data_IF_087433247752
#
_entry.id   IF_087433247752
#
_cell.length_a   1.000
_cell.length_b   1.000
_cell.length_c   1.000
_cell.angle_alpha   90.00
_cell.angle_beta   90.00
_cell.angle_gamma   90.00
#
_symmetry.space_group_name_H-M   'P 1'
#
loop_
_entity.id
_entity.type
_entity.pdbx_description
1 polymer ?
#
# COMPACT_ATOMS: atom_id res chain seq x y z
N UNK A 1 20.98 -16.71 2.92
CA UNK A 1 20.17 -17.35 3.57
C UNK A 1 19.98 -16.29 4.68
N UNK A 2 18.97 -15.89 4.65
CA UNK A 2 18.49 -14.67 5.27
C UNK A 2 17.53 -15.26 6.38
N UNK A 3 18.28 -14.89 8.40
CA UNK A 3 17.06 -16.05 8.60
C UNK A 3 16.20 -14.96 9.63
N UNK A 4 14.73 -14.84 9.06
CA UNK A 4 13.87 -14.19 9.89
C UNK A 4 14.00 -14.21 11.24
N UNK A 5 14.16 -13.23 12.07
CA UNK A 5 14.17 -13.21 13.94
C UNK A 5 12.74 -12.59 13.51
N UNK A 6 12.00 -13.12 14.51
CA UNK A 6 10.97 -13.06 14.72
C UNK A 6 10.81 -11.48 16.05
N UNK A 7 10.52 -10.50 15.88
CA UNK A 7 10.51 -9.27 16.25
C UNK A 7 9.03 -9.35 17.33
N UNK A 8 9.46 -9.51 18.67
CA UNK A 8 8.25 -9.46 19.51
C UNK A 8 8.10 -8.08 19.56
N UNK A 9 6.93 -7.94 19.54
CA UNK A 9 6.14 -7.04 19.93
C UNK A 9 6.38 -6.38 21.28
N UNK A 10 7.03 -5.66 21.53
CA UNK A 10 7.57 -4.87 23.02
C UNK A 10 6.28 -4.16 23.40
N UNK A 11 5.89 -4.06 24.36
CA UNK A 11 4.55 -3.50 24.85
C UNK A 11 5.24 -1.59 25.41
N UNK A 12 4.81 -0.45 24.67
CA UNK A 12 4.80 0.87 25.02
C UNK A 12 4.20 0.81 25.47
N UNK A 13 4.35 1.61 26.89
CA UNK A 13 3.34 2.21 28.16
C UNK A 13 2.95 3.59 27.25
N UNK A 14 1.60 3.42 27.34
CA UNK A 14 1.42 5.05 26.74
C UNK A 14 0.26 5.35 28.22
N UNK A 15 1.15 6.68 28.63
CA UNK A 15 0.48 7.38 30.12
C UNK A 15 -0.62 8.62 29.59
N UNK A 16 -2.19 7.73 30.04
CA UNK A 16 -3.14 8.29 29.90
C UNK A 16 -3.04 9.37 30.90
N UNK A 17 -3.77 10.82 30.59
CA UNK A 17 -4.02 11.65 31.49
C UNK A 17 -5.82 11.04 31.86
N UNK A 18 -5.94 11.22 33.71
CA UNK A 18 -7.13 10.58 34.20
C UNK A 18 -8.43 11.53 33.53
N UNK A 19 -8.57 11.10 32.72
CA UNK A 19 -10.46 11.30 32.32
C UNK A 19 -11.15 10.53 32.98
N UNK A 20 -12.16 10.06 33.63
CA UNK A 20 -12.50 8.97 34.74
C UNK A 20 -13.95 8.57 33.72
N UNK A 21 -14.39 8.65 32.38
CA UNK A 21 -15.06 7.55 32.07
C UNK A 21 -14.29 5.86 32.22
N UNK A 22 -15.16 5.30 31.99
CA UNK A 22 -14.61 4.15 32.06
C UNK A 22 -15.20 3.62 30.79
N UNK A 23 -13.71 2.91 29.90
CA UNK A 23 -13.82 2.18 28.48
C UNK A 23 -14.90 1.32 28.64
N UNK A 24 -15.92 1.50 28.06
CA UNK A 24 -16.93 0.02 28.07
C UNK A 24 -16.03 -0.65 27.32
N UNK A 25 -16.27 -2.08 28.34
CA UNK A 25 -15.84 -3.61 28.05
C UNK A 25 -16.10 -3.77 27.01
N UNK A 26 -14.27 -3.87 26.42
CA UNK A 26 -14.33 -4.51 24.76
C UNK A 26 -14.51 -6.23 25.30
N UNK A 27 -15.61 -6.94 24.47
CA UNK A 27 -16.20 -8.29 24.55
C UNK A 27 -15.11 -8.66 23.65
N UNK A 28 -14.63 -9.78 23.71
CA UNK A 28 -13.98 -10.58 22.04
C UNK A 28 -15.04 -12.23 22.70
N UNK A 29 -14.71 -12.34 20.74
CA UNK A 29 -15.62 -13.17 20.67
C UNK A 29 -15.23 -14.55 21.26
N UNK A 30 -16.08 -15.75 21.80
CA UNK A 30 -15.42 -16.82 22.44
C UNK A 30 -14.71 -17.90 21.38
N UNK A 31 -15.32 -17.33 19.73
CA UNK A 31 -14.60 -18.84 18.83
C UNK A 31 -15.41 -18.15 17.72
N UNK A 32 -14.51 -18.15 16.08
CA UNK A 32 -14.86 -18.19 15.35
C UNK A 32 -15.36 -19.58 13.96
N UNK A 33 -16.08 -19.51 13.61
CA UNK A 33 -16.36 -20.50 12.54
C UNK A 33 -16.44 -19.94 11.26
N UNK A 34 -15.68 -20.78 10.47
CA UNK A 34 -15.66 -20.47 8.92
C UNK A 34 -16.98 -21.39 8.06
N UNK A 35 -17.77 -20.80 7.79
CA UNK A 35 -18.92 -21.29 7.24
C UNK A 35 -18.56 -21.97 5.39
N UNK A 36 -17.84 -22.71 5.57
CA UNK A 36 -17.87 -23.15 3.66
C UNK A 36 -19.09 -23.39 3.43
N UNK A 37 -18.69 -22.95 1.64
CA UNK A 37 -20.04 -22.99 1.13
C UNK A 37 -21.01 -21.71 0.79
N UNK A 38 -20.45 -20.75 2.14
CA UNK A 38 -21.27 -19.75 2.33
C UNK A 38 -20.67 -18.17 2.17
N UNK A 39 -19.07 -18.71 2.06
CA UNK A 39 -18.04 -17.57 2.18
C UNK A 39 -18.04 -16.58 3.49
N UNK A 40 -18.50 -17.19 4.31
CA UNK A 40 -19.28 -15.95 5.65
C UNK A 40 -18.45 -16.66 7.08
N UNK A 41 -17.97 -15.81 8.07
CA UNK A 41 -16.94 -15.73 9.00
C UNK A 41 -18.57 -15.84 9.90
N UNK A 42 -18.94 -16.50 10.61
CA UNK A 42 -19.99 -16.81 12.06
C UNK A 42 -18.81 -16.44 13.06
N UNK A 43 -18.97 -15.47 14.28
CA UNK A 43 -18.42 -15.67 15.64
C UNK A 43 -19.66 -15.71 16.70
N UNK A 44 -19.21 -16.21 17.89
CA UNK A 44 -19.63 -16.67 19.10
C UNK A 44 -20.00 -15.46 19.63
N UNK A 45 -20.73 -14.81 19.89
CA UNK A 45 -20.56 -14.11 21.29
C UNK A 45 -20.99 -14.48 22.34
N UNK A 46 -20.34 -13.81 23.76
CA UNK A 46 -20.71 -14.51 25.32
C UNK A 46 -22.28 -14.19 25.87
N UNK A 47 -23.18 -13.07 25.16
CA UNK A 47 -23.87 -12.41 25.29
C UNK A 47 -25.29 -11.94 24.42
N UNK A 48 -25.65 -11.96 23.42
CA UNK A 48 -26.37 -12.06 22.15
C UNK A 48 -26.15 -12.70 21.31
N UNK A 49 -27.19 -13.07 19.85
CA UNK A 49 -27.02 -13.66 18.39
C UNK A 49 -25.59 -13.62 17.89
N UNK A 50 -25.24 -14.59 17.40
CA UNK A 50 -24.36 -14.42 16.52
C UNK A 50 -24.13 -13.19 15.40
N UNK A 51 -23.16 -12.19 15.02
CA UNK A 51 -23.12 -11.68 14.09
C UNK A 51 -22.28 -12.44 12.90
N UNK A 52 -22.44 -12.57 11.51
CA UNK A 52 -21.66 -12.64 10.46
C UNK A 52 -20.67 -11.41 10.40
N UNK A 53 -19.43 -11.68 9.90
CA UNK A 53 -18.87 -10.86 8.30
C UNK A 53 -19.14 -11.64 7.60
N UNK A 54 -19.26 -11.03 6.04
CA UNK A 54 -19.03 -11.99 5.00
C UNK A 54 -17.97 -11.31 4.35
N UNK A 55 -17.33 -12.78 4.19
CA UNK A 55 -15.77 -12.45 3.84
C UNK A 55 -15.54 -11.98 2.48
N UNK A 56 -16.47 -11.35 1.69
CA UNK A 56 -16.47 -10.40 0.69
C UNK A 56 -16.33 -8.66 1.40
N UNK A 57 -16.53 -8.76 2.61
CA UNK A 57 -16.33 -7.41 3.49
C UNK A 57 -15.07 -7.17 3.87
N UNK A 58 -14.67 -8.42 4.09
CA UNK A 58 -13.60 -8.40 4.69
C UNK A 58 -12.05 -8.39 3.51
N UNK A 59 -12.76 -8.93 2.75
CA UNK A 59 -11.54 -8.89 0.92
C UNK A 59 -11.32 -7.02 0.86
N UNK A 60 -12.72 -6.59 1.03
CA UNK A 60 -12.80 -5.23 0.24
C UNK A 60 -12.42 -4.18 1.60
N UNK A 61 -12.29 -4.42 2.97
CA UNK A 61 -11.47 -4.00 3.83
C UNK A 61 -9.96 -3.77 3.36
N UNK A 62 -9.47 -4.70 2.81
CA UNK A 62 -8.33 -5.21 2.88
C UNK A 62 -8.08 -4.77 1.58
N UNK A 63 -8.56 -4.88 0.62
CA UNK A 63 -8.51 -3.98 -1.03
C UNK A 63 -8.12 -2.75 -1.04
N UNK A 64 -8.80 -1.86 -0.34
CA UNK A 64 -8.96 -0.38 -0.19
C UNK A 64 -7.95 0.38 0.68
N UNK A 65 -7.29 -0.43 1.60
CA UNK A 65 -6.33 0.14 1.90
C UNK A 65 -5.01 -0.45 1.85
N UNK A 66 -4.66 -1.23 0.42
CA UNK A 66 -3.59 -1.56 -0.04
C UNK A 66 -2.82 -0.22 -0.95
N UNK A 67 -1.72 -0.12 -1.12
CA UNK A 67 -1.33 0.53 -2.34
C UNK A 67 -1.86 0.11 -3.34
N UNK A 68 -1.92 0.99 -4.87
CA UNK A 68 -2.09 0.59 -5.81
C UNK A 68 -0.33 0.87 -6.38
N UNK A 69 -0.18 -0.43 -7.05
CA UNK A 69 1.26 -0.32 -7.75
C UNK A 69 1.46 0.03 -8.96
N UNK A 70 2.41 0.40 -9.75
CA UNK A 70 2.79 0.39 -11.04
C UNK A 70 3.96 0.54 -11.50
N UNK A 71 4.04 1.21 -12.71
CA UNK A 71 5.28 1.49 -13.01
C UNK A 71 5.56 2.94 -14.10
N UNK A 72 6.91 3.24 -14.41
CA UNK A 72 7.14 4.33 -14.71
C UNK A 72 7.61 4.32 -16.23
N UNK A 73 6.92 4.51 -17.19
CA UNK A 73 7.29 4.39 -18.44
C UNK A 73 7.64 5.38 -19.16
N UNK A 74 9.00 5.92 -19.62
CA UNK A 74 9.74 6.92 -19.94
C UNK A 74 9.18 6.76 -21.81
N UNK A 75 8.49 7.47 -22.73
CA UNK A 75 8.90 7.17 -24.06
C UNK A 75 10.41 7.81 -24.68
N UNK A 76 10.59 9.05 -24.32
CA UNK A 76 10.90 9.77 -24.27
C UNK A 76 12.43 10.86 -23.37
N UNK A 77 13.19 9.91 -23.75
CA UNK A 77 14.88 10.27 -22.66
C UNK A 77 15.12 11.76 -23.36
N UNK A 78 14.70 13.26 -23.19
CA UNK A 78 15.57 14.42 -23.72
C UNK A 78 16.58 14.40 -22.73
N UNK A 79 16.66 14.16 -21.25
CA UNK A 79 17.96 14.27 -20.69
C UNK A 79 19.31 13.55 -21.03
N UNK A 80 19.05 12.39 -21.74
CA UNK A 80 19.94 11.62 -22.18
C UNK A 80 20.60 10.87 -20.47
N UNK A 81 20.23 10.57 -19.33
CA UNK A 81 20.34 10.57 -18.17
C UNK A 81 20.00 9.43 -18.04
N UNK A 82 18.73 8.82 -18.26
CA UNK A 82 17.68 7.95 -17.62
C UNK A 82 17.45 6.92 -18.06
N UNK A 83 17.14 7.27 -20.05
CA UNK A 83 17.11 5.87 -20.56
C UNK A 83 15.63 6.23 -21.12
N UNK A 84 14.70 5.00 -21.66
CA UNK A 84 13.82 5.27 -22.15
C UNK A 84 13.52 3.45 -21.95
N UNK A 85 11.99 3.14 -21.74
CA UNK A 85 11.78 2.17 -21.01
C UNK A 85 10.85 2.32 -19.87
N UNK A 86 11.18 1.09 -19.07
CA UNK A 86 10.64 1.50 -17.77
C UNK A 86 11.46 1.94 -16.95
N UNK A 87 11.08 2.70 -15.77
CA UNK A 87 12.24 3.65 -15.50
C UNK A 87 12.20 3.63 -14.06
N UNK A 88 11.10 3.29 -13.09
CA UNK A 88 10.64 3.27 -11.78
C UNK A 88 9.58 2.11 -11.70
N UNK A 89 9.51 1.90 -10.50
CA UNK A 89 8.48 1.61 -9.98
C UNK A 89 7.59 2.27 -8.97
N UNK A 90 6.31 2.74 -8.66
CA UNK A 90 6.04 3.20 -7.82
C UNK A 90 4.75 2.33 -7.20
N UNK A 91 4.29 3.11 -5.49
CA UNK A 91 3.54 2.68 -4.90
C UNK A 91 2.65 3.58 -4.84
N UNK A 92 0.81 4.36 -4.74
CA UNK A 92 0.01 5.57 -4.25
C UNK A 92 -0.64 4.40 -3.19
N UNK A 93 -0.44 5.42 -2.13
CA UNK A 93 -0.92 4.91 -0.67
C UNK A 93 -2.85 5.17 -1.16
N UNK A 94 -3.51 4.69 0.28
CA UNK A 94 -5.09 5.54 0.17
C UNK A 94 -5.18 6.92 0.46
N UNK A 95 -3.72 7.11 1.35
CA UNK A 95 -3.69 8.55 1.46
C UNK A 95 -3.26 9.49 0.47
N UNK A 96 -2.80 9.01 -0.50
CA UNK A 96 -2.51 9.32 -2.14
C UNK A 96 -0.99 9.82 -1.98
N UNK A 97 -0.57 9.54 -1.24
CA UNK A 97 1.20 9.54 -1.44
C UNK A 97 1.72 8.22 -1.88
N UNK A 98 2.42 9.00 -3.05
CA UNK A 98 3.03 8.19 -3.62
C UNK A 98 4.88 7.67 -3.40
N UNK A 99 5.26 6.75 -3.17
CA UNK A 99 6.60 6.58 -3.15
C UNK A 99 7.26 6.15 -4.44
N UNK A 100 8.19 6.14 -5.22
CA UNK A 100 9.10 5.87 -6.06
C UNK A 100 10.35 4.91 -6.19
N UNK A 101 10.61 4.02 -6.59
CA UNK A 101 11.44 3.46 -6.60
C UNK A 101 12.93 3.26 -8.05
N UNK A 102 13.41 3.80 -8.44
CA UNK A 102 14.08 4.28 -9.34
C UNK A 102 14.84 2.21 -10.14
N UNK A 103 14.92 2.36 -11.44
CA UNK A 103 15.22 0.88 -11.57
C UNK A 103 16.78 1.19 -12.55
N UNK A 104 18.10 1.49 -11.86
CA UNK A 104 18.60 2.28 -12.07
C UNK A 104 19.83 0.84 -12.28
N UNK A 105 19.70 -0.41 -12.73
CA UNK A 105 20.43 -1.59 -13.00
C UNK A 105 19.46 -2.05 -14.05
N UNK A 106 18.42 -1.59 -15.03
CA UNK A 106 17.40 -2.36 -15.64
C UNK A 106 17.33 -1.29 -16.79
N UNK A 107 18.02 -0.64 -16.84
CA UNK A 107 18.17 1.09 -18.08
C UNK A 107 19.44 0.93 -18.91
N UNK A 108 19.43 1.03 -19.98
CA UNK A 108 20.40 1.60 -21.19
C UNK A 108 20.54 2.62 -20.91
N UNK A 109 21.83 2.85 -20.95
CA UNK A 109 22.96 4.05 -20.49
C UNK A 109 22.44 5.33 -19.33
N UNK A 110 22.27 4.16 -17.96
CA UNK A 110 22.48 5.09 -16.62
C UNK A 110 23.58 5.46 -16.36
N UNK A 111 23.75 6.75 -16.19
CA UNK A 111 25.35 6.86 -15.19
C UNK A 111 25.33 6.44 -13.61
N UNK A 112 24.44 6.15 -13.11
CA UNK A 112 24.52 5.73 -11.86
C UNK A 112 23.81 4.30 -11.28
N UNK A 113 24.68 3.40 -10.37
CA UNK A 113 23.91 2.21 -10.72
C UNK A 113 23.29 2.46 -8.83
N UNK A 114 23.37 2.89 -8.23
CA UNK A 114 22.69 3.13 -7.10
C UNK A 114 20.81 3.70 -6.87
N UNK A 115 19.92 2.50 -6.45
CA UNK A 115 18.72 3.03 -6.68
C UNK A 115 18.39 3.97 -5.68
N UNK A 116 17.33 4.82 -6.12
CA UNK A 116 16.72 5.65 -5.27
C UNK A 116 15.43 5.97 -5.33
N UNK A 117 15.00 6.27 -3.67
CA UNK A 117 13.47 6.52 -3.21
C UNK A 117 13.17 7.88 -3.33
N UNK A 118 12.17 8.37 -4.04
CA UNK A 118 11.38 9.14 -3.68
C UNK A 118 9.63 9.16 -3.02
N UNK A 119 9.46 10.37 -2.30
CA UNK A 119 8.04 10.70 -2.11
C UNK A 119 7.52 11.36 -1.82
N UNK A 120 6.38 11.31 -2.64
CA UNK A 120 5.72 12.35 -2.95
C UNK A 120 3.95 12.48 -2.44
N UNK A 121 3.66 13.56 -1.76
CA UNK A 121 2.39 13.90 -1.45
C UNK A 121 0.98 13.70 -2.06
N UNK A 122 0.84 13.24 -3.49
CA UNK A 122 -0.10 13.14 -4.11
C UNK A 122 0.47 12.65 -5.97
N UNK A 123 -0.45 12.12 -6.34
CA UNK A 123 -0.08 11.53 -7.91
C UNK A 123 -0.33 12.43 -8.75
N UNK A 124 -1.00 13.67 -8.79
CA UNK A 124 -0.57 14.59 -9.49
C UNK A 124 0.25 15.70 -9.07
N UNK A 125 1.26 15.42 -8.17
CA UNK A 125 2.82 16.22 -7.87
C UNK A 125 3.82 15.22 -8.50
N UNK A 126 3.41 13.41 -8.53
CA UNK A 126 4.63 13.00 -9.00
C UNK A 126 4.45 13.13 -10.62
N UNK A 127 3.46 13.31 -11.04
CA UNK A 127 3.19 13.06 -12.48
C UNK A 127 3.78 14.51 -13.04
N UNK A 128 3.48 15.83 -12.49
CA UNK A 128 4.02 17.18 -12.72
C UNK A 128 5.77 17.22 -12.83
N UNK A 129 6.19 16.53 -11.58
CA UNK A 129 7.54 16.11 -11.41
C UNK A 129 8.17 15.32 -12.58
N UNK A 130 7.63 14.50 -12.56
CA UNK A 130 8.52 13.17 -13.61
C UNK A 130 7.42 12.50 -14.09
N UNK A 131 6.58 13.30 -14.90
CA UNK A 131 5.93 12.84 -15.89
C UNK A 131 6.59 13.46 -17.46
N UNK A 132 7.22 14.62 -17.39
CA UNK A 132 8.43 15.22 -18.08
C UNK A 132 7.39 15.60 -19.20
N UNK A 133 6.08 16.08 -18.63
CA UNK A 133 5.22 16.87 -19.68
C UNK A 133 4.51 15.45 -20.82
N UNK A 134 4.55 14.50 -20.38
CA UNK A 134 4.53 13.64 -20.99
C UNK A 134 4.90 12.24 -21.35
N UNK A 135 5.99 12.94 -21.26
CA UNK A 135 7.47 12.10 -21.97
C UNK A 135 7.28 10.40 -20.91
N UNK A 136 7.08 10.61 -19.75
CA UNK A 136 6.87 9.44 -18.78
C UNK A 136 5.58 9.58 -17.97
N UNK A 137 4.84 7.93 -18.02
CA UNK A 137 3.72 7.99 -18.22
C UNK A 137 3.68 7.29 -17.05
N UNK A 138 2.89 7.07 -15.53
CA UNK A 138 2.54 6.31 -14.79
C UNK A 138 1.45 5.60 -14.95
N UNK A 139 1.84 4.18 -15.04
CA UNK A 139 0.98 2.95 -15.43
C UNK A 139 0.54 2.17 -14.14
N UNK A 140 -0.48 1.73 -13.27
CA UNK A 140 -0.65 0.88 -13.16
C UNK A 140 -0.73 -0.80 -13.63
N UNK A 141 -0.59 -1.61 -12.50
CA UNK A 141 -0.39 -2.73 -12.56
C UNK A 141 -1.71 -3.24 -13.42
N UNK A 142 -3.02 -2.70 -13.42
CA UNK A 142 -4.25 -2.95 -14.08
C UNK A 142 -4.25 -2.48 -15.43
N UNK A 143 -3.03 -1.37 -16.09
CA UNK A 143 -3.28 -0.97 -16.88
C UNK A 143 -3.48 0.62 -17.10
N UNK A 144 -4.40 1.07 -16.43
CA UNK A 144 -4.35 2.50 -15.92
C UNK A 144 -3.49 3.15 -15.92
N UNK A 145 -3.52 4.17 -16.92
CA UNK A 145 -2.41 5.28 -16.43
C UNK A 145 -2.93 6.23 -15.90
N UNK A 146 -2.05 6.76 -14.94
CA UNK A 146 -2.56 7.96 -13.69
C UNK A 146 -2.56 9.22 -14.73
N UNK A 147 -3.90 9.57 -13.71
CA UNK A 147 -4.84 11.13 -14.51
C UNK A 147 -3.84 12.38 -13.92
N UNK A 148 -3.57 13.32 -15.29
CA UNK A 148 -2.69 14.55 -14.92
C UNK A 148 -3.69 15.36 -13.89
#
# INVERSE_FOLDING_TARGET
>A
MAKYRDSVLTKGSYRASPSSAALPAVQFPRGVTVIEGANELEFHWPDEESGGLHLEDVTQIASDRRPLTGVMLRREDQSGVSGTGVVADFAQFPSGRVVIEWRNDENENLQFTDTGIDIRPRMEVAVAIHGHGGRTEFIYDNGKVADH
#
